data_IF_061226018131
#
_entry.id   IF_061226018131
#
_cell.length_a   1.000
_cell.length_b   1.000
_cell.length_c   1.000
_cell.angle_alpha   90.00
_cell.angle_beta   90.00
_cell.angle_gamma   90.00
#
_symmetry.space_group_name_H-M   'P 1'
#
loop_
_entity.id
_entity.type
_entity.pdbx_description
1 polymer ?
#
# COMPACT_ATOMS: atom_id res chain seq x y z
N UNK A 1 41.60 -28.05 33.32
CA UNK A 1 41.34 -26.35 33.15
C UNK A 1 41.07 -26.18 32.19
N UNK A 2 39.47 -25.58 32.32
CA UNK A 2 38.98 -23.70 33.10
C UNK A 2 39.58 -22.83 32.11
N UNK A 3 38.61 -21.67 31.95
CA UNK A 3 37.00 -21.59 32.34
C UNK A 3 36.55 -20.82 30.69
N UNK A 4 35.03 -21.13 30.95
CA UNK A 4 33.90 -20.25 30.35
C UNK A 4 34.20 -18.97 30.29
N UNK A 5 33.54 -18.32 29.54
CA UNK A 5 33.11 -16.86 29.35
C UNK A 5 32.11 -16.82 28.83
N UNK A 6 30.78 -16.97 29.83
CA UNK A 6 29.25 -16.48 28.86
C UNK A 6 29.00 -15.23 28.91
N UNK A 7 28.86 -14.04 27.30
CA UNK A 7 28.38 -13.44 27.56
C UNK A 7 26.93 -12.88 28.00
N UNK A 8 26.30 -12.35 28.64
CA UNK A 8 24.92 -12.42 28.84
C UNK A 8 24.29 -11.65 27.95
N UNK A 9 23.56 -11.87 26.79
CA UNK A 9 22.50 -11.12 26.45
C UNK A 9 21.59 -10.27 26.65
N UNK A 10 21.87 -9.38 27.37
CA UNK A 10 20.82 -8.45 27.60
C UNK A 10 19.50 -7.78 26.63
N UNK A 11 18.66 -7.91 27.27
CA UNK A 11 16.78 -7.92 26.70
C UNK A 11 17.28 -6.27 26.62
N UNK A 12 18.12 -5.80 25.13
CA UNK A 12 17.74 -3.94 25.09
C UNK A 12 15.90 -3.67 24.57
N UNK A 13 15.15 -3.04 24.99
CA UNK A 13 13.99 -2.47 24.94
C UNK A 13 13.94 -1.73 23.16
N UNK A 14 12.92 -2.19 22.36
CA UNK A 14 13.00 -1.05 21.31
C UNK A 14 12.95 -0.22 21.39
N UNK A 15 13.40 1.11 21.70
CA UNK A 15 12.91 2.10 21.64
C UNK A 15 12.78 2.81 20.13
N UNK A 16 11.37 2.80 19.68
CA UNK A 16 11.01 3.65 18.74
C UNK A 16 11.65 5.07 19.28
N UNK A 17 12.46 5.68 18.25
CA UNK A 17 12.81 7.18 17.84
C UNK A 17 11.72 7.93 17.29
N UNK A 18 11.04 9.06 18.18
CA UNK A 18 9.83 9.79 17.73
C UNK A 18 10.64 10.65 16.12
N UNK A 19 10.41 11.23 15.52
CA UNK A 19 10.51 12.16 14.37
C UNK A 19 11.22 11.57 13.22
N UNK A 20 10.82 11.71 12.25
CA UNK A 20 10.60 12.27 11.20
C UNK A 20 9.69 12.36 10.18
N UNK A 21 8.85 13.95 10.13
CA UNK A 21 7.65 14.40 9.55
C UNK A 21 8.21 14.14 7.92
N UNK A 22 6.21 13.53 7.35
CA UNK A 22 7.02 13.88 5.82
C UNK A 22 6.85 15.33 5.50
N UNK A 23 7.03 14.79 4.02
CA UNK A 23 7.35 16.75 3.67
C UNK A 23 5.85 17.29 3.94
N UNK A 24 5.64 18.19 4.67
CA UNK A 24 4.38 18.75 4.60
C UNK A 24 3.96 19.96 3.55
N UNK A 25 2.94 19.42 3.20
CA UNK A 25 2.33 20.93 1.75
C UNK A 25 1.82 22.00 2.82
N UNK A 26 2.15 23.14 1.94
CA UNK A 26 2.10 24.24 2.72
C UNK A 26 0.62 24.74 2.80
N UNK A 27 -0.12 24.30 2.77
CA UNK A 27 -1.71 24.32 2.98
C UNK A 27 -2.23 24.70 4.93
N UNK A 28 -2.18 25.66 5.01
CA UNK A 28 -2.80 26.21 6.49
C UNK A 28 -3.83 26.77 5.88
N UNK A 29 -5.56 25.49 6.99
CA UNK A 29 -6.40 26.52 7.34
C UNK A 29 -6.69 27.32 7.79
N UNK A 30 -7.28 28.78 7.31
CA UNK A 30 -7.54 29.66 7.55
C UNK A 30 -9.04 29.55 8.31
N UNK A 31 -8.71 30.75 10.02
CA UNK A 31 -9.62 30.38 10.49
C UNK A 31 -11.13 31.02 10.81
N UNK A 32 -11.99 31.64 11.42
CA UNK A 32 -13.58 31.89 11.94
C UNK A 32 -14.77 31.84 10.71
N UNK A 33 -15.87 31.46 11.41
CA UNK A 33 -16.82 31.75 10.78
C UNK A 33 -18.35 31.00 12.30
N UNK A 34 -18.03 31.45 13.53
CA UNK A 34 -19.47 30.68 14.16
C UNK A 34 -20.35 32.02 14.79
N UNK A 35 -21.62 31.00 14.11
CA UNK A 35 -22.38 31.64 14.05
C UNK A 35 -23.83 30.79 15.75
N UNK A 36 -24.23 31.40 16.22
CA UNK A 36 -24.58 30.84 17.66
C UNK A 36 -26.17 31.09 17.50
N UNK A 37 -27.26 29.91 17.97
CA UNK A 37 -28.21 29.84 18.65
C UNK A 37 -29.56 30.59 18.65
N UNK A 38 -30.42 30.16 18.06
CA UNK A 38 -31.48 30.73 19.12
C UNK A 38 -32.89 29.57 19.25
N UNK A 39 -33.43 29.47 20.21
CA UNK A 39 -34.47 28.54 21.06
C UNK A 39 -35.77 29.00 20.92
N UNK A 40 -36.70 27.99 20.79
CA UNK A 40 -38.13 28.14 21.23
C UNK A 40 -38.49 27.02 22.24
N UNK A 41 -39.18 27.18 23.05
CA UNK A 41 -39.38 25.95 23.72
C UNK A 41 -40.94 25.13 24.18
N UNK A 42 -41.06 23.94 24.40
CA UNK A 42 -41.77 23.43 25.75
C UNK A 42 -43.11 23.44 25.81
N UNK A 43 -43.91 23.00 25.22
CA UNK A 43 -45.19 22.54 25.87
C UNK A 43 -45.32 20.96 26.67
N UNK A 44 -46.38 21.00 27.81
CA UNK A 44 -46.02 19.53 28.40
C UNK A 44 -47.43 19.20 29.04
N UNK A 45 -48.25 18.20 29.08
CA UNK A 45 -48.87 17.98 30.14
C UNK A 45 -48.88 16.57 30.69
N UNK A 46 -49.42 15.87 31.70
CA UNK A 46 -49.17 14.57 32.19
C UNK A 46 -50.80 13.85 31.79
N UNK A 47 -51.37 12.58 32.29
CA UNK A 47 -51.90 12.50 33.49
C UNK A 47 -51.34 10.52 33.80
N UNK A 48 -51.72 10.79 35.08
CA UNK A 48 -51.35 9.22 35.99
C UNK A 48 -51.85 7.82 35.29
N UNK A 49 -51.40 6.68 35.09
CA UNK A 49 -51.21 5.64 36.20
C UNK A 49 -52.23 4.86 36.83
N UNK A 50 -52.00 3.34 36.34
CA UNK A 50 -52.60 2.48 37.23
C UNK A 50 -52.04 0.83 37.02
N UNK A 51 -52.33 0.63 37.81
CA UNK A 51 -51.20 -1.48 37.76
C UNK A 51 -52.03 -1.97 39.09
N UNK A 52 -51.77 -3.64 39.62
CA UNK A 52 -51.31 -4.78 38.08
C UNK A 52 -52.18 -5.81 38.38
N UNK A 53 -52.64 -6.82 38.36
CA UNK A 53 -52.66 -8.34 38.84
C UNK A 53 -52.28 -9.83 38.30
N UNK A 54 -52.26 -10.46 38.78
CA UNK A 54 -52.21 -11.72 38.82
C UNK A 54 -51.15 -12.78 37.71
N UNK A 55 -50.56 -13.70 38.90
CA UNK A 55 -49.45 -14.88 38.50
C UNK A 55 -50.45 -15.88 38.05
N UNK A 56 -50.86 -17.16 38.05
CA UNK A 56 -49.18 -18.08 37.36
C UNK A 56 -49.53 -19.15 36.61
N UNK A 57 -49.43 -20.71 35.67
CA UNK A 57 -48.29 -21.42 37.02
C UNK A 57 -47.83 -22.40 35.66
N UNK A 58 -46.61 -23.74 36.06
CA UNK A 58 -46.17 -24.47 35.07
C UNK A 58 -45.80 -24.43 33.34
N UNK A 59 -44.82 -24.93 32.94
CA UNK A 59 -44.49 -26.36 32.75
C UNK A 59 -43.12 -26.71 32.73
N UNK A 60 -42.92 -27.75 33.47
CA UNK A 60 -41.16 -28.24 33.67
C UNK A 60 -40.22 -28.94 32.15
N UNK A 61 -38.94 -28.69 32.10
CA UNK A 61 -38.13 -29.55 32.04
C UNK A 61 -37.81 -29.39 30.14
N UNK A 62 -37.12 -28.93 29.98
CA UNK A 62 -36.04 -29.78 29.14
C UNK A 62 -34.31 -28.71 29.25
N UNK A 63 -33.75 -28.95 29.52
CA UNK A 63 -32.36 -28.30 29.43
C UNK A 63 -31.64 -29.09 28.30
N UNK A 64 -32.10 -28.81 26.87
CA UNK A 64 -31.37 -28.72 26.16
C UNK A 64 -29.73 -28.14 25.92
N UNK A 65 -28.71 -28.64 26.04
CA UNK A 65 -27.29 -27.81 26.43
C UNK A 65 -27.32 -27.74 24.92
N UNK A 66 -27.73 -26.65 23.96
CA UNK A 66 -27.27 -26.15 22.80
C UNK A 66 -25.58 -25.93 22.97
N UNK A 67 -25.03 -26.64 22.51
CA UNK A 67 -23.49 -26.67 21.81
C UNK A 67 -22.89 -25.05 21.50
N UNK A 68 -22.54 -24.72 22.38
CA UNK A 68 -21.97 -22.94 21.76
C UNK A 68 -20.88 -23.73 20.36
N UNK A 69 -21.46 -23.81 19.55
CA UNK A 69 -20.36 -23.67 18.68
C UNK A 69 -19.44 -22.76 18.33
N UNK A 70 -18.36 -22.86 19.15
CA UNK A 70 -17.28 -21.70 18.81
C UNK A 70 -16.88 -22.30 17.36
N UNK A 71 -17.46 -21.77 16.16
CA UNK A 71 -16.37 -21.85 14.93
C UNK A 71 -15.02 -21.67 15.16
N UNK A 72 -14.11 -23.26 15.34
CA UNK A 72 -12.85 -22.61 15.24
C UNK A 72 -12.30 -22.57 13.87
N UNK A 73 -12.59 -20.90 13.32
CA UNK A 73 -11.89 -20.60 12.58
C UNK A 73 -10.30 -21.28 12.31
N UNK A 74 -10.33 -22.06 11.52
CA UNK A 74 -8.76 -22.66 10.91
C UNK A 74 -8.19 -21.61 10.68
N UNK A 75 -6.82 -21.68 10.97
CA UNK A 75 -5.98 -20.72 11.12
C UNK A 75 -5.03 -20.76 9.72
N UNK A 76 -5.32 -19.66 8.90
CA UNK A 76 -5.13 -19.94 7.52
C UNK A 76 -3.40 -20.00 7.51
N UNK A 77 -3.23 -21.04 6.42
CA UNK A 77 -2.33 -21.77 5.53
C UNK A 77 -1.52 -20.48 5.51
N UNK A 78 -1.54 -19.35 4.34
CA UNK A 78 -1.24 -18.38 4.22
C UNK A 78 -2.18 -17.42 4.28
N UNK A 79 -1.63 -15.92 4.56
CA UNK A 79 -2.22 -14.93 4.99
C UNK A 79 -1.78 -13.75 3.88
N UNK A 80 -2.05 -13.22 2.97
CA UNK A 80 -1.83 -11.85 2.79
C UNK A 80 -2.38 -10.49 3.09
N UNK A 81 -1.76 -9.24 2.76
CA UNK A 81 -2.49 -8.04 3.01
C UNK A 81 -2.12 -7.39 1.34
N UNK A 82 -2.92 -6.98 1.03
CA UNK A 82 -2.91 -5.80 -0.80
C UNK A 82 -3.36 -4.52 -0.09
N UNK A 83 -2.51 -3.41 -0.12
CA UNK A 83 -2.72 -2.09 0.20
C UNK A 83 -3.29 -1.65 -1.07
N UNK A 84 -4.45 -0.61 -0.96
CA UNK A 84 -5.17 -0.13 -1.72
C UNK A 84 -6.23 -1.23 -2.91
N UNK A 85 -6.43 -2.61 -2.03
CA UNK A 85 -6.86 -3.47 -3.26
C UNK A 85 -8.61 -3.54 -3.22
N UNK A 86 -8.92 -2.17 -3.26
CA UNK A 86 -10.13 -1.83 -3.55
C UNK A 86 -10.55 -1.70 -4.73
N UNK A 87 -9.79 -1.51 -6.05
CA UNK A 87 -9.87 -1.16 -7.62
C UNK A 87 -8.48 -1.79 -8.11
N UNK A 88 -8.63 -2.05 -9.86
CA UNK A 88 -7.52 -2.07 -10.67
C UNK A 88 -6.93 -3.45 -10.15
N UNK A 89 -5.43 -3.03 -10.41
CA UNK A 89 -4.15 -4.04 -10.33
C UNK A 89 -4.43 -4.76 -8.82
N UNK A 90 -4.46 -4.07 -7.67
CA UNK A 90 -4.91 -4.23 -6.37
C UNK A 90 -6.04 -5.45 -5.88
N UNK A 91 -7.63 -5.17 -6.73
CA UNK A 91 -8.24 -5.52 -6.35
C UNK A 91 -8.33 -7.38 -6.90
N UNK A 92 -7.74 -6.99 -8.77
CA UNK A 92 -7.01 -8.06 -9.54
C UNK A 92 -5.97 -9.42 -8.25
N UNK A 93 -5.18 -9.11 -7.85
CA UNK A 93 -3.90 -9.15 -6.62
C UNK A 93 -4.95 -9.97 -5.62
N UNK A 94 -5.71 -9.61 -5.19
CA UNK A 94 -7.04 -10.45 -4.09
C UNK A 94 -7.62 -11.26 -4.72
N UNK A 95 -8.51 -11.20 -5.61
CA UNK A 95 -9.03 -12.13 -6.85
C UNK A 95 -8.21 -13.22 -7.19
N UNK A 96 -7.11 -13.07 -7.55
CA UNK A 96 -5.87 -14.42 -7.98
C UNK A 96 -4.96 -15.08 -6.71
N UNK A 97 -4.93 -14.32 -5.66
CA UNK A 97 -4.64 -14.65 -4.38
C UNK A 97 -5.36 -15.82 -3.65
N UNK A 98 -6.67 -15.20 -3.90
CA UNK A 98 -8.26 -15.95 -3.39
C UNK A 98 -7.94 -17.14 -3.69
N UNK A 99 -8.21 -17.21 -4.96
CA UNK A 99 -8.26 -18.40 -6.03
C UNK A 99 -7.18 -19.24 -5.76
N UNK A 100 -5.81 -19.08 -5.17
CA UNK A 100 -4.79 -19.72 -4.54
C UNK A 100 -4.87 -20.35 -3.82
N UNK A 101 -6.01 -20.19 -2.79
CA UNK A 101 -5.93 -20.46 -1.35
C UNK A 101 -5.52 -19.90 0.14
N UNK A 102 -5.26 -18.85 -1.01
CA UNK A 102 -4.28 -17.85 -0.02
C UNK A 102 -5.58 -16.92 1.15
N UNK A 103 -5.73 -16.74 2.28
CA UNK A 103 -6.63 -15.67 2.93
C UNK A 103 -6.19 -14.47 2.33
N UNK A 104 -7.35 -13.40 2.01
CA UNK A 104 -6.25 -12.02 1.98
C UNK A 104 -7.18 -11.24 2.41
N UNK A 105 -6.80 -10.09 3.48
CA UNK A 105 -6.67 -8.93 3.86
C UNK A 105 -6.62 -8.20 2.31
N UNK A 106 -8.12 -7.81 2.28
CA UNK A 106 -8.31 -6.53 0.91
C UNK A 106 -7.96 -5.42 2.24
N UNK A 107 -7.36 -4.28 1.52
CA UNK A 107 -7.60 -3.09 1.99
C UNK A 107 -7.65 -1.90 1.75
N UNK A 108 -8.45 -0.85 2.12
CA UNK A 108 -8.80 0.52 1.38
C UNK A 108 -8.77 1.53 2.28
N UNK A 109 -8.35 2.73 1.64
CA UNK A 109 -8.83 4.16 2.77
C UNK A 109 -10.12 4.55 3.15
N UNK A 110 -11.16 4.23 1.80
CA UNK A 110 -12.49 4.60 2.24
C UNK A 110 -12.72 2.86 2.35
N UNK A 111 -13.66 2.78 4.00
CA UNK A 111 -14.43 1.90 4.16
C UNK A 111 -15.12 1.44 3.42
N UNK A 112 -15.88 2.37 2.57
CA UNK A 112 -17.40 1.91 2.16
C UNK A 112 -17.03 1.21 0.84
N UNK A 113 -15.95 1.97 0.18
CA UNK A 113 -15.41 1.01 -0.84
C UNK A 113 -15.03 -0.13 -1.00
N UNK A 114 -14.07 -0.06 0.16
CA UNK A 114 -13.43 -1.55 1.02
C UNK A 114 -14.33 -2.46 1.04
N UNK A 115 -15.69 -2.57 1.61
CA UNK A 115 -16.21 -2.89 1.42
C UNK A 115 -16.97 -3.81 0.65
N UNK A 116 -17.55 -2.51 -0.48
CA UNK A 116 -18.56 -2.97 -2.02
C UNK A 116 -17.41 -3.89 -2.41
N UNK A 117 -16.07 -3.68 -2.42
CA UNK A 117 -15.23 -4.43 -3.39
C UNK A 117 -14.88 -5.99 -2.66
N UNK A 118 -15.32 -5.84 -1.44
CA UNK A 118 -15.03 -6.82 -0.99
C UNK A 118 -16.47 -7.86 -1.30
N UNK A 119 -17.52 -7.87 -1.41
CA UNK A 119 -18.90 -8.13 -1.23
C UNK A 119 -18.99 -8.74 -2.95
N UNK A 120 -18.80 -7.51 -3.80
CA UNK A 120 -18.48 -7.53 -5.48
C UNK A 120 -17.78 -8.52 -5.50
N UNK A 121 -16.51 -9.16 -4.93
CA UNK A 121 -15.10 -9.92 -5.29
C UNK A 121 -15.66 -11.34 -5.36
N UNK A 122 -16.50 -11.54 -3.61
CA UNK A 122 -16.69 -12.55 -3.17
C UNK A 122 -17.93 -13.42 -3.87
N UNK A 123 -18.98 -12.46 -3.89
CA UNK A 123 -20.07 -13.04 -5.33
C UNK A 123 -19.64 -13.19 -6.22
N UNK A 124 -18.95 -12.39 -7.21
CA UNK A 124 -18.45 -12.63 -8.91
C UNK A 124 -18.05 -13.76 -9.14
N UNK A 125 -16.80 -13.98 -7.81
CA UNK A 125 -16.06 -15.31 -7.62
C UNK A 125 -15.89 -16.34 -6.66
N UNK A 126 -17.05 -16.70 -6.37
CA UNK A 126 -17.50 -17.24 -5.35
C UNK A 126 -16.37 -17.81 -4.14
N UNK A 127 -16.34 -17.01 -4.00
CA UNK A 127 -14.71 -16.26 -2.86
C UNK A 127 -15.48 -16.36 -1.30
N UNK A 128 -14.52 -16.84 -0.23
CA UNK A 128 -15.00 -16.44 1.48
C UNK A 128 -13.70 -15.95 1.83
N UNK A 129 -12.43 -16.27 1.30
CA UNK A 129 -11.46 -16.19 2.08
C UNK A 129 -10.44 -14.59 1.83
N UNK A 130 -11.47 -13.97 1.63
CA UNK A 130 -11.43 -12.29 1.52
C UNK A 130 -11.83 -11.43 2.97
N UNK A 131 -11.29 -10.92 3.43
CA UNK A 131 -11.52 -9.98 4.61
C UNK A 131 -11.47 -8.51 4.54
N UNK A 132 -12.29 -7.63 4.59
CA UNK A 132 -12.06 -6.07 4.39
C UNK A 132 -11.10 -5.60 5.88
N UNK A 133 -10.15 -4.80 5.72
CA UNK A 133 -9.75 -4.03 6.72
C UNK A 133 -9.24 -2.83 6.38
N UNK A 134 -9.46 -1.38 6.95
CA UNK A 134 -9.69 -0.23 6.57
C UNK A 134 -7.79 -0.01 6.71
N UNK A 135 -7.40 0.64 6.08
CA UNK A 135 -5.84 1.29 5.61
C UNK A 135 -5.52 2.63 5.06
N UNK A 136 -5.22 3.66 5.36
CA UNK A 136 -4.28 4.61 5.07
C UNK A 136 -2.73 4.46 5.09
N UNK A 137 -1.76 3.93 4.56
CA UNK A 137 -0.97 3.76 4.41
C UNK A 137 -0.03 5.46 4.92
N UNK A 138 -0.78 6.06 4.84
CA UNK A 138 -0.39 7.88 5.37
C UNK A 138 -0.31 7.66 6.95
N UNK A 139 -1.11 7.05 7.76
CA UNK A 139 -1.70 7.47 8.72
C UNK A 139 -0.83 6.22 9.99
N UNK A 140 -0.45 6.76 11.36
CA UNK A 140 -0.51 5.76 11.69
C UNK A 140 -0.97 5.21 12.54
N UNK A 141 -2.58 5.67 13.01
CA UNK A 141 -3.51 4.70 13.59
C UNK A 141 -4.08 3.92 13.16
N UNK A 142 -4.02 4.04 11.68
CA UNK A 142 -4.69 2.93 10.89
C UNK A 142 -3.70 2.13 10.18
N UNK A 143 -2.33 2.08 10.30
CA UNK A 143 -1.32 1.15 10.33
C UNK A 143 -1.39 0.06 11.16
N UNK A 144 -1.50 1.02 12.57
CA UNK A 144 -0.82 0.23 13.61
C UNK A 144 -2.50 -0.25 14.22
N UNK A 145 -3.54 -0.02 13.55
CA UNK A 145 -4.91 -0.60 13.77
C UNK A 145 -4.42 -1.73 13.02
N UNK A 146 -4.12 -2.32 11.49
CA UNK A 146 -3.84 -3.06 10.96
C UNK A 146 -3.05 -4.58 11.35
N UNK A 147 -1.83 -3.72 12.14
CA UNK A 147 -0.66 -4.80 12.82
C UNK A 147 -1.68 -5.35 14.46
N UNK A 148 -1.99 -4.37 14.72
CA UNK A 148 -2.97 -5.23 16.02
C UNK A 148 -4.24 -6.07 15.68
N UNK A 149 -4.49 -5.60 14.52
CA UNK A 149 -5.72 -6.70 14.06
C UNK A 149 -5.03 -8.04 13.68
N UNK A 150 -4.17 -8.02 12.33
CA UNK A 150 -3.57 -9.47 12.35
C UNK A 150 -2.47 -9.89 13.26
N UNK A 151 -1.80 -9.42 14.36
CA UNK A 151 -1.01 -10.06 15.53
C UNK A 151 -2.74 -10.97 15.84
N UNK A 152 -3.32 -9.71 16.65
CA UNK A 152 -4.68 -10.74 17.61
C UNK A 152 -5.51 -11.98 16.74
N UNK A 153 -5.64 -11.71 15.59
CA UNK A 153 -6.90 -12.85 15.11
C UNK A 153 -5.74 -14.15 14.30
N UNK A 154 -3.87 -13.63 13.86
CA UNK A 154 -4.00 -14.73 13.11
C UNK A 154 -2.45 -15.04 13.63
N UNK A 155 -1.88 -14.16 14.43
CA UNK A 155 -0.15 -13.89 14.90
C UNK A 155 0.91 -14.21 13.74
N UNK A 156 0.77 -14.06 12.79
CA UNK A 156 1.41 -14.12 11.41
C UNK A 156 0.67 -13.13 10.41
N UNK A 157 2.11 -12.59 9.58
CA UNK A 157 1.88 -12.41 7.86
C UNK A 157 2.73 -13.18 6.67
N UNK A 158 2.32 -13.79 6.53
CA UNK A 158 3.11 -14.22 5.16
C UNK A 158 3.46 -13.92 3.45
N UNK A 159 2.22 -12.34 3.40
CA UNK A 159 2.78 -12.13 2.09
C UNK A 159 2.17 -10.43 2.24
N UNK A 160 2.67 -9.47 2.07
CA UNK A 160 2.47 -7.87 1.80
C UNK A 160 2.98 -7.41 0.37
N UNK A 161 1.48 -7.01 -0.31
CA UNK A 161 1.57 -6.49 -1.47
C UNK A 161 1.26 -4.99 -1.34
N UNK A 162 2.43 -4.32 -1.53
CA UNK A 162 2.42 -2.89 -1.52
C UNK A 162 2.14 -2.31 -3.03
N UNK A 163 0.71 -2.55 -3.06
CA UNK A 163 -0.12 -1.93 -4.55
C UNK A 163 -0.14 -0.63 -4.44
N UNK A 164 -0.52 -0.04 -3.20
CA UNK A 164 -0.87 1.17 -3.06
C UNK A 164 -0.20 2.79 -3.64
N UNK A 165 -0.64 3.51 -4.89
CA UNK A 165 0.06 4.50 -5.17
C UNK A 165 -0.63 5.72 -6.04
N UNK A 166 0.19 6.73 -6.14
CA UNK A 166 -1.06 7.79 -7.19
C UNK A 166 0.39 8.58 -8.36
N UNK A 167 -0.45 8.46 -9.27
CA UNK A 167 0.36 9.12 -10.57
C UNK A 167 1.16 10.70 -10.45
N UNK A 168 1.04 11.16 -9.22
CA UNK A 168 1.74 12.41 -8.76
C UNK A 168 1.75 13.60 -9.91
N UNK A 169 0.68 13.85 -10.75
CA UNK A 169 0.69 15.01 -11.33
C UNK A 169 -0.87 15.31 -11.92
N UNK A 170 -1.34 16.45 -11.50
CA UNK A 170 -2.72 17.04 -11.72
C UNK A 170 -2.88 17.11 -13.44
N UNK A 171 -4.25 16.77 -13.71
CA UNK A 171 -4.83 16.26 -14.87
C UNK A 171 -5.81 17.02 -15.62
N UNK A 172 -5.97 17.42 -16.57
CA UNK A 172 -6.86 17.88 -17.54
C UNK A 172 -7.52 16.74 -18.28
N UNK A 173 -8.50 15.85 -17.92
CA UNK A 173 -8.82 14.62 -18.39
C UNK A 173 -9.48 14.60 -19.55
N UNK A 174 -10.10 15.50 -19.51
CA UNK A 174 -11.10 15.56 -20.96
C UNK A 174 -10.18 16.20 -22.04
N UNK A 175 -9.33 17.56 -21.44
CA UNK A 175 -7.96 17.40 -22.76
C UNK A 175 -7.38 16.71 -23.14
N UNK A 176 -6.77 15.79 -21.80
CA UNK A 176 -6.10 14.60 -22.49
C UNK A 176 -7.24 13.32 -23.12
N UNK A 177 -8.28 12.98 -23.17
CA UNK A 177 -8.96 12.42 -24.08
C UNK A 177 -8.73 12.96 -25.32
N UNK A 178 -8.88 14.73 -25.57
CA UNK A 178 -9.06 15.24 -26.63
C UNK A 178 -7.68 14.87 -27.88
N UNK A 179 -6.45 14.92 -26.99
CA UNK A 179 -5.29 14.79 -27.28
C UNK A 179 -5.32 13.24 -28.26
N UNK A 180 -6.28 12.34 -28.11
CA UNK A 180 -6.04 10.85 -28.82
C UNK A 180 -5.20 10.41 -28.74
N UNK A 181 -3.74 10.31 -27.56
CA UNK A 181 -2.75 10.00 -28.15
C UNK A 181 -2.38 8.31 -28.04
N UNK A 182 -2.02 7.91 -28.79
CA UNK A 182 -1.49 6.25 -29.07
C UNK A 182 -0.99 5.58 -28.28
N UNK A 183 -1.62 4.31 -27.43
CA UNK A 183 -0.66 3.83 -26.14
C UNK A 183 0.80 3.98 -26.24
N UNK A 184 1.34 3.71 -27.29
CA UNK A 184 2.88 3.09 -27.51
C UNK A 184 3.60 4.63 -27.70
N UNK A 185 3.17 5.80 -28.33
CA UNK A 185 3.67 7.06 -27.68
C UNK A 185 3.71 7.44 -26.07
N UNK A 186 2.87 6.93 -25.55
CA UNK A 186 3.10 7.30 -23.98
C UNK A 186 4.66 6.29 -23.40
N UNK A 187 4.53 4.58 -23.98
CA UNK A 187 5.80 4.36 -23.72
C UNK A 187 7.38 4.44 -23.88
N UNK A 188 6.92 5.17 -25.41
CA UNK A 188 8.03 5.87 -26.01
C UNK A 188 8.77 7.20 -25.34
N UNK A 189 8.31 7.54 -24.66
CA UNK A 189 8.09 8.89 -23.84
C UNK A 189 8.05 10.29 -24.90
N UNK A 190 7.71 9.86 -26.15
CA UNK A 190 7.58 11.03 -26.83
C UNK A 190 6.39 12.11 -26.66
N UNK A 191 5.51 11.34 -25.64
CA UNK A 191 4.65 11.96 -25.61
C UNK A 191 4.61 13.71 -24.89
N UNK A 192 6.13 13.99 -23.98
CA UNK A 192 6.32 14.78 -23.32
C UNK A 192 5.67 15.91 -23.28
N UNK A 193 6.20 16.24 -24.76
CA UNK A 193 6.09 17.81 -25.33
C UNK A 193 4.22 18.15 -25.47
N UNK A 194 3.51 17.00 -26.04
CA UNK A 194 1.92 16.92 -26.13
C UNK A 194 1.33 16.84 -24.59
N UNK A 195 1.62 16.15 -23.77
CA UNK A 195 1.22 16.10 -22.51
C UNK A 195 1.27 17.22 -21.74
N UNK A 196 2.17 17.90 -21.69
CA UNK A 196 2.25 19.59 -20.98
C UNK A 196 1.36 20.56 -20.67
N UNK A 197 0.48 20.54 -21.77
CA UNK A 197 -0.98 21.49 -21.22
C UNK A 197 -1.93 20.82 -20.97
N UNK A 198 -2.21 19.36 -20.28
CA UNK A 198 -2.74 18.79 -19.82
C UNK A 198 -2.47 17.91 -18.84
N UNK A 199 -0.86 17.30 -18.34
CA UNK A 199 -0.52 17.13 -17.57
C UNK A 199 0.34 17.96 -16.97
N UNK A 200 0.06 18.16 -15.41
CA UNK A 200 1.04 19.39 -14.45
C UNK A 200 1.31 18.97 -13.89
N UNK A 201 2.83 18.88 -13.47
CA UNK A 201 3.62 18.75 -12.15
C UNK A 201 3.31 19.81 -11.70
N UNK A 202 3.10 19.67 -10.33
CA UNK A 202 2.73 20.60 -9.09
C UNK A 202 3.61 20.04 -7.69
N UNK A 203 4.15 21.03 -7.11
CA UNK A 203 5.08 20.34 -6.13
C UNK A 203 4.30 19.80 -5.25
N UNK A 204 3.14 20.40 -5.08
CA UNK A 204 2.02 19.04 -3.82
C UNK A 204 2.17 18.47 -4.47
N UNK A 205 1.98 18.10 -5.77
CA UNK A 205 1.17 16.13 -6.21
C UNK A 205 3.02 15.51 -6.22
N UNK A 206 4.21 16.09 -6.44
CA UNK A 206 5.23 15.19 -6.22
C UNK A 206 5.40 14.83 -4.55
N UNK A 207 5.21 15.98 -3.71
CA UNK A 207 5.06 15.28 -2.49
C UNK A 207 4.13 14.48 -2.28
N UNK A 208 2.82 14.52 -2.40
CA UNK A 208 1.46 13.67 -2.04
C UNK A 208 2.44 12.36 -2.94
N UNK A 209 2.89 12.33 -3.89
CA UNK A 209 3.39 11.24 -5.04
C UNK A 209 4.83 10.13 -4.01
N UNK A 210 5.20 10.60 -3.57
CA UNK A 210 6.74 10.56 -2.57
C UNK A 210 6.28 10.19 -1.87
N UNK A 211 5.32 10.70 -0.90
CA UNK A 211 4.58 10.52 0.34
C UNK A 211 3.91 9.09 0.22
N UNK A 212 3.24 8.81 -0.74
CA UNK A 212 2.12 7.91 -0.55
C UNK A 212 3.08 6.60 -1.39
N UNK A 213 3.52 6.92 -2.63
CA UNK A 213 4.54 5.49 -3.54
C UNK A 213 5.62 5.09 -2.76
N UNK A 214 6.88 5.81 -2.22
CA UNK A 214 7.81 5.46 -1.70
C UNK A 214 7.52 5.42 0.19
N UNK A 215 7.16 6.24 0.85
CA UNK A 215 7.09 7.25 2.36
C UNK A 215 5.84 5.77 2.95
N UNK A 216 4.87 5.94 2.09
CA UNK A 216 3.73 5.32 2.85
C UNK A 216 3.95 3.63 2.51
N UNK A 217 4.23 3.35 1.41
CA UNK A 217 4.91 1.63 1.26
C UNK A 217 6.25 1.35 2.54
N UNK A 218 7.05 2.45 2.95
CA UNK A 218 8.04 1.79 3.79
C UNK A 218 7.67 1.90 4.95
N UNK A 219 6.94 2.64 6.09
CA UNK A 219 5.91 2.76 7.06
C UNK A 219 4.87 1.53 6.97
N UNK A 220 4.55 0.73 6.11
CA UNK A 220 3.50 -0.27 6.15
C UNK A 220 4.57 -1.32 6.26
N UNK A 221 5.41 -1.35 5.54
CA UNK A 221 6.01 -2.70 5.35
C UNK A 221 6.87 -2.70 6.95
N UNK A 222 7.96 -1.52 7.74
CA UNK A 222 7.91 -1.76 8.52
C UNK A 222 7.32 -1.88 9.74
N UNK A 223 6.19 -1.52 9.93
CA UNK A 223 4.94 -1.61 10.53
C UNK A 223 4.49 -3.30 10.82
N UNK A 224 4.06 -4.13 9.48
CA UNK A 224 3.81 -5.34 9.38
C UNK A 224 5.29 -6.50 8.98
N UNK A 225 6.15 -5.61 9.31
CA UNK A 225 7.78 -6.54 9.45
C UNK A 225 7.84 -7.54 11.03
N UNK A 226 7.11 -7.04 12.36
CA UNK A 226 7.50 -7.86 12.82
C UNK A 226 6.37 -9.52 12.44
N UNK A 227 5.54 -9.14 12.16
CA UNK A 227 4.21 -10.44 11.51
C UNK A 227 5.12 -11.10 10.93
N UNK A 228 4.93 -10.37 9.66
CA UNK A 228 6.11 -11.24 8.39
C UNK A 228 7.18 -11.84 8.63
N UNK A 229 7.87 -11.71 10.09
CA UNK A 229 8.54 -12.48 10.48
C UNK A 229 8.42 -13.71 11.29
N UNK A 230 7.05 -14.06 11.57
CA UNK A 230 6.34 -15.55 11.86
C UNK A 230 5.91 -16.02 10.91
N UNK A 231 6.41 -15.63 9.45
CA UNK A 231 5.45 -16.72 8.79
C UNK A 231 6.42 -17.93 8.34
N UNK A 232 5.64 -18.93 8.82
CA UNK A 232 6.05 -20.39 9.10
C UNK A 232 6.35 -20.57 7.30
N UNK A 233 5.54 -19.86 6.50
CA UNK A 233 5.69 -20.81 5.11
C UNK A 233 6.77 -19.70 4.51
N UNK A 234 7.64 -18.75 4.87
CA UNK A 234 8.37 -18.10 4.62
C UNK A 234 7.93 -16.99 3.67
N UNK A 235 8.34 -14.96 4.69
CA UNK A 235 7.57 -13.95 4.48
C UNK A 235 7.81 -13.87 2.65
N UNK A 236 6.94 -13.01 2.17
CA UNK A 236 6.70 -12.31 1.10
C UNK A 236 6.38 -10.61 0.64
N UNK A 237 7.57 -9.84 0.35
CA UNK A 237 7.21 -8.33 -0.17
C UNK A 237 7.24 -8.27 -1.17
N UNK A 238 6.11 -7.56 -1.83
CA UNK A 238 5.95 -7.41 -3.41
C UNK A 238 5.77 -5.58 -3.55
N UNK A 239 6.39 -5.22 -4.36
CA UNK A 239 6.30 -3.58 -3.90
C UNK A 239 6.11 -3.14 -5.46
N UNK A 240 4.89 -2.75 -5.50
CA UNK A 240 4.28 -2.59 -7.46
C UNK A 240 5.46 -1.36 -7.76
N UNK A 241 5.69 -1.95 -8.31
CA UNK A 241 6.99 -0.26 -9.54
C UNK A 241 6.36 0.02 -10.71
N UNK A 242 7.07 0.64 -11.93
CA UNK A 242 6.73 0.49 -13.16
C UNK A 242 8.38 0.91 -13.92
N UNK A 243 7.81 0.50 -15.35
CA UNK A 243 9.14 0.98 -16.14
C UNK A 243 9.62 2.15 -15.98
N UNK A 244 9.00 3.34 -15.03
CA UNK A 244 9.54 4.65 -15.12
C UNK A 244 10.49 4.46 -13.88
N UNK A 245 10.95 3.41 -13.17
CA UNK A 245 11.75 3.35 -12.63
C UNK A 245 13.19 3.00 -12.68
N UNK A 246 12.90 2.70 -14.47
CA UNK A 246 14.33 2.24 -15.35
C UNK A 246 15.83 3.64 -15.02
N UNK A 247 16.40 3.09 -14.63
CA UNK A 247 18.11 3.92 -14.24
C UNK A 247 18.40 4.55 -15.90
N UNK A 248 17.34 5.53 -16.72
CA UNK A 248 17.74 5.94 -18.15
C UNK A 248 17.84 7.69 -17.95
N UNK A 249 17.85 8.31 -16.61
CA UNK A 249 18.08 9.42 -16.23
C UNK A 249 19.33 10.21 -16.81
N UNK A 250 19.15 11.44 -16.99
CA UNK A 250 20.95 11.68 -17.64
C UNK A 250 21.42 12.07 -16.57
N UNK A 251 21.25 12.69 -15.38
CA UNK A 251 22.51 12.07 -14.05
C UNK A 251 23.25 11.31 -14.30
N UNK A 252 24.30 10.93 -15.16
CA UNK A 252 24.76 9.63 -15.40
C UNK A 252 25.48 9.29 -13.88
N UNK A 253 26.33 9.97 -12.82
CA UNK A 253 26.60 10.07 -11.28
C UNK A 253 25.76 9.61 -10.65
N UNK A 254 24.17 10.05 -10.17
CA UNK A 254 22.92 9.26 -9.97
C UNK A 254 22.98 8.13 -10.26
N UNK A 255 22.68 7.76 -11.68
CA UNK A 255 22.23 6.49 -12.23
C UNK A 255 22.90 4.90 -11.91
N UNK A 256 24.56 5.36 -12.13
CA UNK A 256 25.36 4.92 -11.14
C UNK A 256 25.85 4.37 -10.02
N UNK A 257 25.49 5.23 -9.05
CA UNK A 257 25.32 5.31 -7.92
C UNK A 257 24.46 4.52 -7.26
N UNK A 258 23.00 4.69 -8.13
CA UNK A 258 21.68 3.95 -7.58
C UNK A 258 22.10 2.39 -7.93
N UNK A 259 22.76 1.85 -8.87
CA UNK A 259 23.22 0.35 -9.14
C UNK A 259 23.60 0.32 -8.54
N UNK A 260 24.05 0.73 -6.95
CA UNK A 260 25.31 0.10 -5.64
C UNK A 260 24.48 0.17 -5.04
N UNK A 261 23.63 -0.78 -4.37
CA UNK A 261 22.95 -1.11 -3.16
C UNK A 261 23.69 -0.80 -1.99
N UNK A 262 25.26 -0.89 -1.62
CA UNK A 262 26.03 -0.95 -0.69
C UNK A 262 26.19 0.51 -0.08
N UNK A 263 26.16 1.12 -0.63
CA UNK A 263 26.32 2.81 -0.73
C UNK A 263 25.13 3.64 -0.16
N UNK A 264 23.65 2.83 -0.40
CA UNK A 264 22.56 3.39 0.15
C UNK A 264 21.88 3.29 1.25
N UNK A 265 21.47 3.89 1.77
CA UNK A 265 20.45 3.72 3.05
C UNK A 265 19.15 4.95 3.14
N UNK A 266 18.07 4.67 4.38
CA UNK A 266 17.18 5.44 4.13
C UNK A 266 17.11 7.13 4.14
N UNK A 267 18.38 7.55 5.12
CA UNK A 267 18.92 8.66 5.10
C UNK A 267 19.59 9.30 3.88
N UNK A 268 20.32 8.71 2.89
CA UNK A 268 20.43 8.97 1.56
C UNK A 268 19.50 8.98 0.65
N UNK A 269 18.77 8.26 0.59
CA UNK A 269 17.47 7.77 -0.07
C UNK A 269 16.62 9.45 0.16
N UNK A 270 16.38 10.03 1.57
CA UNK A 270 15.71 11.12 1.90
C UNK A 270 16.71 12.80 1.87
N UNK A 271 17.88 12.49 1.47
CA UNK A 271 18.93 13.32 0.98
C UNK A 271 18.52 13.56 -0.42
N UNK A 272 18.69 12.64 -1.43
CA UNK A 272 18.48 12.47 -2.70
C UNK A 272 16.96 13.44 -2.97
N UNK A 273 15.95 12.58 -1.94
CA UNK A 273 14.69 13.09 -2.39
C UNK A 273 14.32 14.74 -2.23
N UNK A 274 14.92 15.32 -0.88
CA UNK A 274 15.14 16.42 -0.77
C UNK A 274 15.83 17.44 -1.49
N UNK A 275 16.89 17.27 -2.41
CA UNK A 275 17.20 18.04 -3.73
C UNK A 275 16.54 17.61 -5.00
N UNK A 276 15.82 16.83 -5.36
CA UNK A 276 15.04 16.34 -6.08
C UNK A 276 14.06 17.26 -5.94
N UNK A 277 12.83 17.19 -4.41
CA UNK A 277 12.12 18.71 -4.47
C UNK A 277 13.06 19.61 -4.47
N UNK A 278 13.99 20.06 -3.92
CA UNK A 278 14.13 21.20 -4.61
C UNK A 278 15.12 21.72 -5.75
N UNK A 279 15.03 21.20 -6.60
CA UNK A 279 14.81 21.54 -8.46
C UNK A 279 13.83 21.28 -9.11
N UNK A 280 12.67 20.01 -8.49
CA UNK A 280 11.66 20.72 -9.00
C UNK A 280 10.80 22.22 -8.60
N UNK A 281 11.19 22.37 -7.56
CA UNK A 281 10.64 23.94 -6.45
C UNK A 281 11.50 24.87 -7.40
N UNK A 282 12.74 24.61 -7.97
CA UNK A 282 13.45 25.96 -8.37
C UNK A 282 13.45 25.46 -10.49
N UNK A 283 12.06 24.71 -10.84
CA UNK A 283 12.29 24.56 -11.93
C UNK A 283 13.48 24.13 -12.90
N UNK A 284 14.46 23.39 -12.02
CA UNK A 284 15.39 23.12 -12.95
C UNK A 284 15.95 21.73 -12.83
N UNK A 285 15.05 20.78 -12.95
CA UNK A 285 14.69 19.73 -13.19
C UNK A 285 15.71 18.81 -14.66
N UNK A 286 15.64 19.60 -15.15
CA UNK A 286 16.62 19.23 -16.53
C UNK A 286 17.89 19.86 -16.52
N UNK A 287 18.32 20.69 -15.95
CA UNK A 287 19.55 21.07 -15.65
C UNK A 287 20.26 19.88 -14.48
N UNK A 288 19.69 19.35 -13.43
CA UNK A 288 20.53 18.94 -12.74
C UNK A 288 19.86 17.09 -13.33
N UNK A 289 19.89 16.89 -14.42
CA UNK A 289 19.42 16.16 -14.97
C UNK A 289 18.43 14.76 -14.33
N UNK A 290 17.14 15.32 -13.81
CA UNK A 290 16.52 14.11 -12.80
C UNK A 290 15.74 13.74 -14.59
N UNK A 291 15.05 13.25 -14.00
CA UNK A 291 14.08 12.83 -15.17
C UNK A 291 12.80 13.45 -15.62
N UNK A 292 12.60 14.03 -16.83
CA UNK A 292 11.56 15.11 -16.73
C UNK A 292 9.93 14.22 -16.91
N UNK A 293 9.87 13.16 -17.53
CA UNK A 293 8.45 12.60 -17.39
C UNK A 293 8.43 12.00 -16.59
N UNK A 294 6.97 12.70 -15.98
CA UNK A 294 6.50 11.93 -14.60
C UNK A 294 7.30 12.07 -13.51
N UNK A 295 8.04 13.37 -13.45
CA UNK A 295 9.29 13.37 -12.76
C UNK A 295 9.13 12.67 -11.32
N UNK A 296 8.33 13.02 -10.28
CA UNK A 296 7.66 12.39 -9.12
C UNK A 296 7.71 11.46 -9.20
N UNK A 297 6.53 10.73 -9.79
CA UNK A 297 6.58 9.27 -10.42
C UNK A 297 7.64 7.98 -10.86
N UNK A 298 8.05 8.70 -11.98
CA UNK A 298 9.49 8.57 -11.84
C UNK A 298 10.53 7.78 -11.08
N UNK A 299 10.73 9.20 -10.17
CA UNK A 299 11.44 9.18 -8.77
C UNK A 299 11.30 7.92 -7.50
N UNK A 300 9.81 8.49 -7.50
CA UNK A 300 9.29 7.44 -6.55
C UNK A 300 9.51 5.94 -6.69
N UNK A 301 9.01 5.94 -7.63
CA UNK A 301 9.56 3.98 -8.57
C UNK A 301 10.93 3.60 -7.99
N UNK A 302 12.02 4.79 -9.39
CA UNK A 302 12.86 4.68 -9.00
C UNK A 302 13.31 4.08 -7.42
N UNK A 303 13.11 4.83 -6.29
CA UNK A 303 13.52 4.44 -5.07
C UNK A 303 12.60 3.75 -4.16
N UNK A 304 11.79 3.20 -5.04
CA UNK A 304 11.13 1.85 -4.15
C UNK A 304 11.47 0.64 -4.51
N UNK A 305 12.62 0.49 -5.71
CA UNK A 305 13.14 -0.66 -6.21
C UNK A 305 14.73 -0.81 -5.74
N UNK A 306 15.16 0.72 -5.47
CA UNK A 306 16.07 0.76 -4.79
C UNK A 306 16.10 0.46 -3.11
N UNK A 307 14.79 1.07 -2.66
CA UNK A 307 14.50 0.19 -0.76
C UNK A 307 14.03 -1.56 -1.17
N UNK A 308 13.54 -1.89 -1.95
CA UNK A 308 13.07 -3.39 -2.52
C UNK A 308 14.49 -4.22 -2.10
N UNK A 309 15.46 -3.33 -2.88
CA UNK A 309 17.15 -4.07 -2.55
C UNK A 309 18.01 -4.17 -1.37
N UNK A 310 17.25 -2.92 -0.73
CA UNK A 310 18.02 -2.46 0.46
C UNK A 310 17.52 -3.35 1.50
N UNK A 311 16.05 -3.30 1.36
CA UNK A 311 15.53 -4.28 2.19
C UNK A 311 15.72 -6.59 2.27
N UNK A 312 15.95 -6.40 0.45
CA UNK A 312 16.11 -7.57 0.91
C UNK A 312 17.36 -8.40 1.63
N UNK A 313 18.68 -6.86 1.37
CA UNK A 313 19.67 -7.43 1.58
C UNK A 313 19.92 -7.40 3.34
N UNK A 314 18.78 -6.50 4.27
CA UNK A 314 18.45 -6.67 5.19
C UNK A 314 17.83 -8.23 5.77
N UNK A 315 17.29 -8.25 4.88
CA UNK A 315 16.19 -9.50 5.35
C UNK A 315 16.34 -11.22 4.14
N UNK A 316 17.67 -11.43 4.50
CA UNK A 316 17.78 -12.36 2.89
C UNK A 316 17.06 -14.03 3.21
N UNK A 317 16.32 -13.69 4.67
CA UNK A 317 15.42 -14.91 4.45
C UNK A 317 14.25 -14.98 3.95
N UNK A 318 13.65 -13.61 3.38
CA UNK A 318 12.56 -13.27 3.13
C UNK A 318 12.60 -13.12 1.51
N UNK A 319 11.50 -13.39 0.58
CA UNK A 319 11.61 -12.74 -0.75
C UNK A 319 10.75 -11.47 -1.04
N UNK A 320 11.71 -10.63 -1.19
CA UNK A 320 11.20 -9.37 -1.72
C UNK A 320 11.46 -8.54 -2.74
N UNK A 321 10.69 -8.50 -3.45
CA UNK A 321 10.71 -7.91 -5.00
C UNK A 321 9.81 -6.90 -5.68
N UNK A 322 10.27 -6.64 -6.40
CA UNK A 322 9.65 -5.34 -6.74
C UNK A 322 8.65 -5.75 -9.04
N UNK A 323 7.72 -5.65 -8.62
CA UNK A 323 7.14 -6.11 -10.18
C UNK A 323 7.06 -4.42 -10.78
N UNK A 324 6.66 -4.73 -12.21
CA UNK A 324 5.87 -3.42 -13.03
C UNK A 324 4.89 -4.34 -13.59
N UNK A 325 3.97 -4.08 -13.60
CA UNK A 325 2.49 -4.57 -14.15
C UNK A 325 2.55 -4.30 -15.27
N UNK A 326 3.43 -3.80 -16.04
CA UNK A 326 2.82 -3.82 -17.87
C UNK A 326 2.00 -2.14 -17.68
N UNK A 327 2.02 -1.69 -19.03
CA UNK A 327 0.91 -0.89 -19.09
C UNK A 327 -0.83 -1.01 -18.60
N UNK A 328 -1.51 -1.44 -17.73
CA UNK A 328 -2.57 -1.89 -17.25
C UNK A 328 -3.94 -0.72 -17.73
N UNK A 329 -4.65 -0.95 -17.87
CA UNK A 329 -5.80 -0.09 -18.19
C UNK A 329 -6.39 0.22 -16.64
N UNK A 330 -6.04 1.30 -16.36
CA UNK A 330 -6.58 1.46 -14.55
C UNK A 330 -7.27 3.24 -14.60
N UNK A 331 -7.40 3.85 -13.63
CA UNK A 331 -8.19 5.10 -13.03
C UNK A 331 -6.33 5.76 -13.14
N UNK A 332 -5.57 4.57 -12.68
CA UNK A 332 -4.11 5.93 -12.51
C UNK A 332 -3.52 6.42 -13.37
N UNK A 333 -3.74 5.65 -15.03
CA UNK A 333 -3.21 6.29 -16.28
C UNK A 333 -4.44 6.54 -17.04
N UNK A 334 -5.59 7.27 -16.15
CA UNK A 334 -6.98 7.57 -16.69
C UNK A 334 -7.89 6.66 -17.83
N UNK A 335 -7.24 5.30 -17.70
CA UNK A 335 -7.87 4.32 -18.73
C UNK A 335 -7.31 4.13 -20.00
N UNK A 336 -5.72 4.49 -20.32
CA UNK A 336 -4.86 4.98 -21.41
C UNK A 336 -4.02 3.59 -21.57
N UNK A 337 -4.48 2.53 -20.81
CA UNK A 337 -3.70 1.35 -21.24
C UNK A 337 -3.60 0.37 -21.57
N UNK A 338 -3.01 -0.79 -22.09
CA UNK A 338 -3.44 -1.81 -23.31
C UNK A 338 -3.45 -2.77 -22.80
N UNK A 339 -2.95 -3.17 -21.51
CA UNK A 339 -3.43 -4.89 -21.01
C UNK A 339 -4.49 -4.46 -19.94
N UNK A 340 -5.44 -5.83 -19.48
CA UNK A 340 -6.52 -5.60 -18.32
C UNK A 340 -6.08 -6.22 -17.22
N UNK A 341 -6.91 -5.36 -16.26
CA UNK A 341 -5.90 -5.18 -14.70
C UNK A 341 -5.94 -7.23 -14.60
N UNK A 342 -6.64 -7.85 -15.06
CA UNK A 342 -6.34 -9.46 -14.99
C UNK A 342 -4.78 -9.67 -15.44
N UNK A 343 -4.43 -8.87 -16.31
CA UNK A 343 -2.97 -9.42 -17.22
C UNK A 343 -2.12 -9.16 -15.96
N UNK A 344 -2.45 -7.38 -16.11
CA UNK A 344 -1.00 -6.95 -14.35
C UNK A 344 -0.99 -7.22 -13.34
N UNK A 345 -1.67 -8.06 -12.81
CA UNK A 345 -1.78 -8.48 -11.52
C UNK A 345 -0.99 -9.81 -11.49
N UNK A 346 -0.47 -10.01 -12.82
CA UNK A 346 0.20 -11.85 -12.75
C UNK A 346 1.41 -12.16 -12.34
N UNK A 347 2.24 -10.57 -12.60
CA UNK A 347 3.62 -10.67 -12.22
C UNK A 347 3.27 -10.48 -10.54
N UNK A 348 2.64 -10.11 -9.80
CA UNK A 348 2.47 -9.67 -8.73
C UNK A 348 2.38 -11.04 -7.48
N UNK A 349 1.34 -11.32 -8.78
CA UNK A 349 0.77 -12.56 -8.05
C UNK A 349 2.09 -13.48 -7.82
N UNK A 350 2.68 -13.93 -9.17
CA UNK A 350 3.47 -14.95 -8.83
C UNK A 350 5.08 -14.39 -7.97
N UNK A 351 5.54 -12.79 -8.27
CA UNK A 351 6.16 -12.85 -7.22
C UNK A 351 5.63 -13.16 -5.80
N UNK A 352 4.35 -12.85 -5.27
CA UNK A 352 3.34 -13.17 -3.86
C UNK A 352 3.82 -14.74 -3.77
N UNK A 353 3.62 -15.37 -4.55
CA UNK A 353 3.67 -16.90 -4.80
C UNK A 353 5.38 -17.71 -4.41
N UNK A 354 6.09 -16.78 -4.80
CA UNK A 354 7.67 -17.93 -5.10
C UNK A 354 7.61 -18.60 -3.98
N UNK A 355 8.88 -20.06 -4.52
CA UNK A 355 9.05 -20.80 -3.36
C UNK A 355 9.92 -20.27 -2.75
N UNK A 356 10.75 -20.81 -1.62
CA UNK A 356 11.64 -19.86 -0.37
C UNK A 356 12.74 -19.82 -0.84
N UNK A 357 12.71 -20.53 -2.06
CA UNK A 357 14.87 -20.61 -2.73
C UNK A 357 14.84 -19.52 -3.95
N UNK A 358 13.11 -19.17 -4.53
CA UNK A 358 13.27 -18.22 -5.24
C UNK A 358 14.07 -16.64 -5.06
N UNK A 359 14.25 -16.18 -5.99
CA UNK A 359 15.02 -14.71 -5.69
C UNK A 359 14.14 -13.31 -4.49
N UNK A 360 15.38 -13.08 -4.85
CA UNK A 360 15.09 -11.56 -3.78
C UNK A 360 15.92 -10.39 -4.25
N UNK A 361 15.34 -9.29 -3.75
CA UNK A 361 15.73 -7.86 -4.38
C UNK A 361 15.90 -7.78 -6.07
N UNK A 362 14.99 -8.49 -6.23
CA UNK A 362 14.79 -8.41 -7.84
C UNK A 362 13.99 -7.63 -8.48
N UNK A 363 13.93 -7.19 -9.89
CA UNK A 363 12.67 -6.28 -10.23
C UNK A 363 12.53 -7.35 -11.30
N UNK A 364 11.21 -7.42 -11.51
CA UNK A 364 10.19 -7.99 -12.56
C UNK A 364 9.43 -7.39 -13.66
N UNK A 365 9.79 -7.13 -15.44
CA UNK A 365 8.93 -6.97 -15.99
C UNK A 365 7.41 -7.76 -15.76
N UNK A 366 6.57 -7.18 -15.68
CA UNK A 366 5.38 -8.21 -15.43
C UNK A 366 5.60 -9.43 -14.43
N UNK A 367 5.60 -10.82 -15.56
CA UNK A 367 5.80 -12.23 -14.91
C UNK A 367 7.27 -12.52 -14.83
N UNK A 368 8.04 -11.72 -15.51
CA UNK A 368 9.57 -12.09 -16.06
C UNK A 368 10.06 -11.48 -15.00
N UNK A 369 11.92 -12.27 -14.75
CA UNK A 369 12.88 -11.32 -14.43
C UNK A 369 13.23 -10.24 -15.73
N UNK A 370 13.61 -8.54 -15.19
CA UNK A 370 13.80 -8.06 -15.85
C UNK A 370 15.07 -7.29 -15.92
N UNK A 371 16.17 -6.60 -16.48
CA UNK A 371 17.66 -6.12 -16.35
C UNK A 371 17.43 -4.90 -15.63
N UNK A 372 16.31 -4.35 -15.52
CA UNK A 372 16.49 -3.07 -14.68
C UNK A 372 17.36 -2.20 -13.69
N UNK A 373 17.78 -3.28 -13.16
CA UNK A 373 18.40 -2.43 -11.61
C UNK A 373 19.07 -3.57 -10.87
#
# INVERSE_FOLDING_TARGET
>A
MAAAAAASYSSTSWRVRPGLSPFRSPLQPHPHGRVQLQRIAIFATRIRMATPSAAMQSSSTRHRLEAVNHDHETMPERLAVVTGGNRGIGLEVCRQLALQGVTVILTARDEKRGKDAVESLCHESNLSNIIFHQLDILDDNSRASLARYIDSRFGKLDILVNNAGVGGVAVDQDGLRALNIDPRVWLSGKAVNLIQSVIVQTYDEAVKCLNTNYYGLKWITEALLPLLKQSSSGSRIVNTTSLRSELKMPNEKLRDELRNVDIWDEARIEAMLNEFLGDLKNERLEEAGWPTMLPAYSMSKTVVNLYTRILAKRHPGMRINCVHPGFVNTEINWNTGIIPPEEGARGAVKAALLPQDGPTGCYFDQTELGEAW
#
